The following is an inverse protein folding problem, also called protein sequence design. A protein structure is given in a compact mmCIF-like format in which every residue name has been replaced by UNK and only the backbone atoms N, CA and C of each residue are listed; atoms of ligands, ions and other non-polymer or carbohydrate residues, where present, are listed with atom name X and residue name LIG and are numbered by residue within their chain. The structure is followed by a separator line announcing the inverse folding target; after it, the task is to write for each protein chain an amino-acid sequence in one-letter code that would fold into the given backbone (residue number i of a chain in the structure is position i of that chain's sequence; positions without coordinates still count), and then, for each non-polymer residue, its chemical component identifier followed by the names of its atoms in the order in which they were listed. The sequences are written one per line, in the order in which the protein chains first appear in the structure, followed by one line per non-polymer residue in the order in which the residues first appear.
data_IF_246011381872
#
_entry.id   IF_246011381872
#
_cell.length_a   1.000
_cell.length_b   1.000
_cell.length_c   1.000
_cell.angle_alpha   90.00
_cell.angle_beta   90.00
_cell.angle_gamma   90.00
#
_symmetry.space_group_name_H-M   'P 1'
#
loop_
_entity.id
_entity.type
_entity.pdbx_description
1 polymer ?
#
# COMPACT_ATOMS: atom_id res chain seq x y z
N UNK A 1 -2.72 39.98 -1.88
CA UNK A 1 -3.77 39.30 -1.37
C UNK A 1 -3.56 38.18 -0.45
N UNK A 2 -3.17 37.91 0.51
CA UNK A 2 -3.14 36.36 1.29
C UNK A 2 -4.24 35.93 1.33
N UNK A 3 -4.79 35.12 0.88
CA UNK A 3 -6.58 34.56 1.13
C UNK A 3 -5.59 33.30 1.60
N UNK A 4 -6.04 32.69 3.49
CA UNK A 4 -6.26 31.50 4.19
C UNK A 4 -6.38 31.04 3.45
N UNK A 5 -6.82 29.45 2.81
CA UNK A 5 -7.36 28.71 2.97
C UNK A 5 -7.97 27.89 4.17
N UNK A 6 -9.40 28.13 4.52
CA UNK A 6 -9.37 27.00 5.58
C UNK A 6 -10.42 25.69 5.10
N UNK A 7 -10.04 24.71 5.66
CA UNK A 7 -10.91 23.38 5.05
C UNK A 7 -11.52 23.27 6.10
N UNK A 8 -13.00 22.82 5.44
CA UNK A 8 -13.80 22.44 6.31
C UNK A 8 -13.74 20.88 6.99
N UNK A 9 -14.21 20.62 8.30
CA UNK A 9 -14.35 20.00 9.26
C UNK A 9 -13.69 17.79 8.62
N UNK A 10 -14.25 17.99 7.58
CA UNK A 10 -14.32 16.73 6.62
C UNK A 10 -13.22 16.90 5.58
N UNK A 11 -12.55 17.72 5.78
CA UNK A 11 -11.21 18.10 4.23
C UNK A 11 -10.16 17.94 5.39
N UNK A 12 -8.74 16.95 4.35
CA UNK A 12 -7.75 17.18 4.87
C UNK A 12 -6.66 17.14 3.59
N UNK A 13 -5.36 17.92 4.10
CA UNK A 13 -4.57 17.52 3.15
C UNK A 13 -4.25 16.40 3.17
N UNK A 14 -3.46 16.05 1.57
CA UNK A 14 -2.49 14.80 1.70
C UNK A 14 -1.35 14.44 2.59
N UNK A 15 -1.32 13.27 3.12
CA UNK A 15 0.23 13.37 3.80
C UNK A 15 1.15 13.04 3.02
N UNK A 16 2.55 13.66 3.56
CA UNK A 16 3.78 14.10 2.81
C UNK A 16 3.73 12.24 2.03
N UNK A 17 4.14 12.60 1.01
CA UNK A 17 4.34 11.59 -0.04
C UNK A 17 5.89 11.54 -0.29
N UNK A 18 6.67 10.12 -0.41
CA UNK A 18 8.39 9.79 -0.38
C UNK A 18 8.60 9.54 -1.38
N UNK A 19 9.41 10.16 -2.53
CA UNK A 19 10.11 9.27 -3.29
C UNK A 19 10.73 7.61 -2.93
N UNK A 20 10.38 7.10 -4.22
CA UNK A 20 10.88 5.24 -4.17
C UNK A 20 12.63 5.60 -4.27
N UNK A 21 12.65 4.80 -2.68
CA UNK A 21 14.11 4.11 -2.84
C UNK A 21 14.92 3.13 -3.68
N UNK A 22 16.47 3.03 -3.67
CA UNK A 22 16.79 2.34 -4.94
C UNK A 22 16.24 0.68 -4.57
N UNK A 23 16.31 0.11 -3.21
CA UNK A 23 15.19 -1.41 -2.94
C UNK A 23 13.74 -0.94 -1.97
N UNK A 24 13.46 -2.31 -2.16
CA UNK A 24 12.26 -2.21 -1.67
C UNK A 24 11.98 -3.36 -0.69
N UNK A 25 11.95 -3.30 0.33
CA UNK A 25 11.08 -4.44 1.41
C UNK A 25 9.94 -4.39 1.82
N UNK A 26 8.93 -5.21 1.58
CA UNK A 26 7.98 -5.27 1.67
C UNK A 26 7.47 -6.41 2.77
N UNK A 27 6.75 -6.13 3.49
CA UNK A 27 5.59 -6.93 4.59
C UNK A 27 4.05 -7.08 4.31
N UNK A 28 4.03 -8.66 3.78
CA UNK A 28 2.62 -8.64 3.63
C UNK A 28 1.35 -7.98 4.60
N UNK A 29 0.30 -7.11 4.46
CA UNK A 29 -0.57 -6.99 5.63
C UNK A 29 -1.69 -7.48 4.91
N UNK A 30 -1.98 -8.09 3.75
CA UNK A 30 -3.59 -8.61 3.44
C UNK A 30 -3.39 -9.82 2.23
N UNK A 31 -3.24 -10.75 2.65
CA UNK A 31 -3.26 -12.14 1.56
C UNK A 31 -5.13 -12.15 1.25
N UNK A 32 -5.47 -12.20 -0.05
CA UNK A 32 -6.93 -12.65 -0.08
C UNK A 32 -6.74 -13.38 -1.35
N UNK A 33 -6.81 -14.60 -0.85
CA UNK A 33 -7.41 -15.92 -2.14
C UNK A 33 -8.78 -15.95 -2.98
N UNK A 34 -9.68 -15.22 -3.07
CA UNK A 34 -10.97 -15.03 -3.33
C UNK A 34 -10.41 -14.86 -4.67
N UNK A 35 -11.05 -15.66 -5.70
CA UNK A 35 -11.15 -15.07 -7.30
C UNK A 35 -11.01 -13.56 -7.87
N UNK A 36 -11.78 -12.62 -6.97
CA UNK A 36 -12.01 -11.42 -7.73
C UNK A 36 -12.02 -10.96 -6.33
N UNK A 37 -11.37 -9.56 -6.61
CA UNK A 37 -11.11 -8.52 -5.04
C UNK A 37 -11.84 -7.40 -5.97
N UNK A 38 -13.16 -7.18 -5.44
CA UNK A 38 -13.64 -5.95 -6.06
C UNK A 38 -13.40 -4.13 -5.25
N UNK A 39 -13.05 -3.55 -6.06
CA UNK A 39 -12.81 -2.02 -5.36
C UNK A 39 -13.68 -1.44 -4.18
N UNK A 40 -15.33 -1.94 -3.83
CA UNK A 40 -15.37 -1.90 -3.50
C UNK A 40 -15.47 -2.96 -1.84
N UNK A 41 -14.62 -3.78 -1.84
CA UNK A 41 -13.75 -4.24 -1.01
C UNK A 41 -12.47 -4.04 -0.72
N UNK A 42 -12.00 -3.26 -1.87
CA UNK A 42 -10.87 -2.05 -1.09
C UNK A 42 -11.18 -0.86 -0.45
N UNK A 43 -12.30 -0.20 -0.89
CA UNK A 43 -12.43 0.56 0.12
C UNK A 43 -14.04 0.94 0.15
N UNK A 44 -15.00 0.82 0.75
CA UNK A 44 -16.16 0.93 0.79
C UNK A 44 -16.72 1.89 0.61
N UNK A 45 -17.73 2.26 -0.47
CA UNK A 45 -18.05 3.18 -1.28
C UNK A 45 -19.44 4.00 -0.29
N UNK A 46 -20.08 3.11 0.26
CA UNK A 46 -21.32 3.44 1.09
C UNK A 46 -21.11 3.96 2.57
N UNK A 47 -20.12 3.78 2.69
CA UNK A 47 -19.47 3.67 4.60
C UNK A 47 -19.11 5.48 4.67
N UNK A 48 -18.14 5.67 3.20
CA UNK A 48 -17.03 6.65 3.13
C UNK A 48 -17.36 7.94 2.58
N UNK A 49 -18.41 8.39 1.65
CA UNK A 49 -18.88 9.49 0.93
C UNK A 49 -18.71 10.58 1.58
N UNK A 50 -19.16 11.02 3.18
CA UNK A 50 -18.67 11.84 3.71
C UNK A 50 -17.33 12.09 3.92
N UNK A 51 -16.06 11.05 3.87
CA UNK A 51 -15.14 11.45 3.68
C UNK A 51 -13.87 11.49 2.67
N UNK A 52 -14.42 11.51 1.43
CA UNK A 52 -13.79 11.50 -0.03
C UNK A 52 -12.76 12.77 0.39
N UNK A 53 -13.13 13.71 0.78
CA UNK A 53 -12.39 14.79 1.13
C UNK A 53 -11.27 15.21 1.92
N UNK A 54 -11.16 13.81 2.80
CA UNK A 54 -10.21 13.69 3.67
C UNK A 54 -9.54 12.06 3.91
N UNK A 55 -8.51 12.28 3.31
CA UNK A 55 -7.98 10.62 2.47
C UNK A 55 -7.39 10.37 4.16
N UNK A 56 -7.09 10.45 5.19
CA UNK A 56 -6.27 10.22 6.39
C UNK A 56 -7.37 9.24 6.89
N UNK A 57 -8.69 9.65 7.02
CA UNK A 57 -10.10 9.45 7.43
C UNK A 57 -10.78 8.32 6.74
N UNK A 58 -10.62 8.33 5.54
CA UNK A 58 -10.98 7.21 4.01
C UNK A 58 -10.42 6.46 4.07
N UNK A 59 -9.29 6.87 4.17
CA UNK A 59 -8.09 4.74 4.33
C UNK A 59 -8.57 4.39 5.43
N UNK A 60 -8.60 5.13 6.12
CA UNK A 60 -9.06 3.80 7.62
C UNK A 60 -10.29 3.00 6.89
N UNK A 61 -10.80 2.91 6.54
CA UNK A 61 -11.55 2.30 5.84
C UNK A 61 -11.42 0.94 4.73
N UNK A 62 -9.99 1.15 4.52
CA UNK A 62 -9.56 0.23 2.89
C UNK A 62 -9.78 -1.20 4.00
N UNK A 63 -10.00 -2.13 3.13
CA UNK A 63 -10.42 -3.71 3.57
C UNK A 63 -10.80 -3.54 4.60
N UNK A 64 -11.42 -2.76 5.12
CA UNK A 64 -12.30 -2.88 6.46
C UNK A 64 -13.51 -3.95 6.63
N UNK A 65 -14.01 -4.51 5.63
CA UNK A 65 -14.96 -5.13 5.28
C UNK A 65 -14.35 -6.65 5.19
N UNK A 66 -13.43 -6.33 4.34
CA UNK A 66 -12.80 -8.15 4.20
C UNK A 66 -11.29 -8.39 5.30
N UNK A 67 -10.59 -7.49 5.08
CA UNK A 67 -9.53 -8.09 6.06
C UNK A 67 -9.16 -6.70 7.43
N UNK A 68 -10.38 -6.81 8.33
CA UNK A 68 -10.37 -5.55 8.96
C UNK A 68 -9.18 -5.13 9.35
N UNK A 69 -7.83 -6.62 10.04
CA UNK A 69 -6.20 -5.76 10.42
C UNK A 69 -5.26 -5.21 9.27
N UNK A 70 -6.09 -5.33 8.22
CA UNK A 70 -5.12 -4.72 7.43
C UNK A 70 -4.29 -3.12 7.88
N UNK A 71 -5.42 -2.37 8.23
CA UNK A 71 -5.07 -0.93 8.06
C UNK A 71 -4.57 -0.89 9.56
N UNK A 72 -4.85 -1.29 10.12
CA UNK A 72 -3.53 -1.93 11.90
C UNK A 72 -2.01 -2.15 10.93
N UNK A 73 -2.27 -2.99 10.57
CA UNK A 73 -0.76 -3.86 9.91
C UNK A 73 0.07 -2.69 9.12
N UNK A 74 -0.62 -2.05 8.57
CA UNK A 74 0.00 -1.23 7.33
C UNK A 74 0.62 0.07 8.18
N UNK A 75 -0.40 0.36 8.97
CA UNK A 75 0.05 1.72 9.51
C UNK A 75 1.19 1.51 10.74
N UNK A 76 1.42 0.00 11.33
CA UNK A 76 2.41 -0.75 12.07
C UNK A 76 3.48 -0.45 10.84
N UNK A 77 3.58 -0.70 9.22
CA UNK A 77 4.76 -0.68 9.08
C UNK A 77 4.86 0.82 8.82
N UNK A 78 3.84 1.28 7.96
CA UNK A 78 4.38 2.62 8.09
C UNK A 78 5.16 3.36 9.17
N UNK A 79 5.06 3.64 9.99
CA UNK A 79 5.76 3.64 11.57
C UNK A 79 6.63 3.26 11.33
N UNK A 80 7.86 1.97 11.00
CA UNK A 80 8.50 1.51 11.39
C UNK A 80 9.62 2.23 10.11
N UNK A 81 8.95 2.40 8.80
CA UNK A 81 9.34 3.18 7.58
C UNK A 81 9.54 4.29 8.05
N UNK A 82 8.91 5.24 8.50
CA UNK A 82 9.07 6.72 9.06
C UNK A 82 10.26 6.48 10.34
N UNK A 83 10.64 5.69 10.96
CA UNK A 83 11.53 5.93 11.89
C UNK A 83 12.54 5.07 11.33
N UNK A 84 12.87 4.87 10.63
CA UNK A 84 13.85 4.74 9.51
C UNK A 84 14.41 5.64 8.95
N UNK A 85 13.50 6.44 8.54
CA UNK A 85 13.93 7.96 7.69
C UNK A 85 14.57 8.78 8.34
N UNK A 86 14.02 8.69 9.94
CA UNK A 86 14.55 9.41 10.77
C UNK A 86 16.01 8.76 11.54
N UNK A 87 16.37 7.83 10.98
CA UNK A 87 17.70 6.86 11.28
C UNK A 87 17.64 5.89 12.90
N UNK A 88 16.69 5.81 12.95
CA UNK A 88 15.96 4.92 13.80
C UNK A 88 15.27 3.85 13.48
N UNK A 89 16.27 2.37 12.97
CA UNK A 89 15.48 1.22 12.39
C UNK A 89 15.09 0.12 13.40
N UNK A 90 13.57 0.01 13.20
CA UNK A 90 13.16 -1.28 14.25
C UNK A 90 14.26 -2.35 13.68
N UNK A 91 14.22 -3.49 14.98
CA UNK A 91 14.23 -4.92 15.10
C UNK A 91 14.32 -5.20 13.96
N UNK A 92 12.94 -5.71 13.69
CA UNK A 92 11.90 -6.35 12.46
C UNK A 92 12.67 -5.79 11.21
N UNK A 93 12.88 -4.75 10.87
CA UNK A 93 13.56 -3.65 9.61
C UNK A 93 15.05 -4.55 9.77
N UNK A 94 15.77 -4.47 10.89
CA UNK A 94 16.94 -4.36 10.64
C UNK A 94 17.34 -5.89 10.68
N UNK A 95 16.71 -6.98 10.70
CA UNK A 95 16.80 -8.23 11.08
C UNK A 95 16.56 -8.62 9.78
N UNK A 96 15.60 -8.00 8.87
CA UNK A 96 15.17 -8.38 6.97
C UNK A 96 16.19 -7.89 6.77
N UNK A 97 16.74 -6.65 7.01
CA UNK A 97 17.75 -6.02 5.71
C UNK A 97 19.37 -7.08 5.96
N UNK A 98 19.50 -7.11 7.02
CA UNK A 98 20.93 -7.80 7.56
C UNK A 98 20.96 -9.77 6.67
N UNK A 99 19.35 -10.12 6.77
CA UNK A 99 19.32 -11.39 5.81
C UNK A 99 19.60 -11.07 4.16
N UNK A 100 19.24 -10.16 4.04
CA UNK A 100 19.74 -9.71 2.10
C UNK A 100 20.89 -8.85 1.96
N UNK A 101 21.25 -8.36 2.66
CA UNK A 101 22.85 -7.50 2.68
C UNK A 101 22.15 -6.20 2.45
N UNK A 102 21.37 -5.82 2.75
CA UNK A 102 21.29 -4.25 1.93
C UNK A 102 21.26 -3.21 3.30
N UNK A 103 20.92 -1.86 3.06
CA UNK A 103 21.08 -0.48 3.73
C UNK A 103 20.08 -0.04 3.99
N UNK A 104 19.65 0.29 5.24
CA UNK A 104 18.57 0.72 5.31
C UNK A 104 18.41 2.15 4.57
N UNK A 105 19.57 2.95 4.77
CA UNK A 105 19.25 4.08 3.56
C UNK A 105 18.58 4.22 2.25
N UNK A 106 19.01 2.70 1.83
CA UNK A 106 18.51 2.62 0.34
C UNK A 106 17.10 1.96 0.07
N UNK A 107 16.84 1.17 1.36
CA UNK A 107 15.73 0.09 1.32
C UNK A 107 14.34 0.92 1.55
N UNK A 108 13.62 0.93 1.17
CA UNK A 108 12.35 1.62 1.42
C UNK A 108 11.22 0.23 2.74
N UNK A 109 10.98 1.03 3.40
CA UNK A 109 9.85 -0.51 3.93
C UNK A 109 8.14 -0.18 3.94
N UNK A 110 8.04 -0.56 3.14
CA UNK A 110 6.32 -0.42 2.70
C UNK A 110 5.39 -2.03 3.12
N UNK A 111 3.72 -1.74 3.12
CA UNK A 111 2.89 -2.63 3.17
C UNK A 111 2.78 -3.25 1.74
N UNK A 112 2.15 -4.64 1.84
CA UNK A 112 1.97 -4.93 0.84
C UNK A 112 0.84 -6.41 0.33
N UNK A 113 -0.23 -6.23 -0.41
CA UNK A 113 -1.53 -6.61 -0.63
C UNK A 113 -1.24 -7.77 -1.60
N UNK A 114 -1.59 -9.12 -1.23
CA UNK A 114 -1.64 -9.95 -2.37
C UNK A 114 -3.44 -10.32 -2.63
N UNK A 115 -3.50 -10.16 -3.66
CA UNK A 115 -4.79 -10.36 -4.27
C UNK A 115 -4.89 -11.45 -5.69
N UNK A 116 -5.85 -12.07 -5.51
CA UNK A 116 -5.51 -12.91 -7.18
C UNK A 116 -5.99 -12.11 -8.59
N UNK A 117 -7.08 -11.43 -8.14
CA UNK A 117 -7.56 -10.40 -9.67
C UNK A 117 -8.44 -8.83 -8.63
N UNK A 118 -7.45 -8.41 -8.22
CA UNK A 118 -7.71 -6.94 -7.79
C UNK A 118 -7.96 -5.92 -8.56
N UNK A 119 -9.24 -5.56 -7.76
CA UNK A 119 -9.33 -3.74 -9.12
C UNK A 119 -10.92 -3.78 -10.00
N UNK A 120 -11.79 -4.77 -9.58
CA UNK A 120 -12.63 -4.55 -10.27
C UNK A 120 -14.02 -3.78 -9.64
N UNK A 121 -14.48 -2.45 -10.47
CA UNK A 121 -15.54 -1.72 -10.10
C UNK A 121 -15.33 -0.89 -10.57
N UNK A 122 -15.99 0.75 -9.82
CA UNK A 122 -15.64 1.90 -9.90
C UNK A 122 -14.66 2.91 -9.59
N UNK A 123 -14.79 2.76 -8.13
CA UNK A 123 -13.55 3.09 -7.14
C UNK A 123 -12.29 3.03 -6.90
N UNK A 124 -11.53 3.04 -8.58
CA UNK A 124 -10.10 2.73 -8.64
C UNK A 124 -9.35 3.71 -8.17
N UNK A 125 -9.24 4.86 -8.41
CA UNK A 125 -8.71 5.64 -8.29
C UNK A 125 -8.67 5.75 -6.26
N UNK A 126 -9.77 6.08 -5.77
CA UNK A 126 -9.44 6.18 -4.39
C UNK A 126 -9.04 4.67 -3.75
N UNK A 127 -9.31 3.27 -4.06
CA UNK A 127 -8.98 1.93 -4.11
C UNK A 127 -7.05 2.31 -3.51
N UNK A 128 -6.61 2.61 -4.67
CA UNK A 128 -5.16 2.69 -4.64
C UNK A 128 -5.04 4.23 -4.26
N UNK A 129 -5.24 5.06 -3.87
CA UNK A 129 -4.78 6.27 -3.17
C UNK A 129 -4.72 6.10 -1.20
N UNK A 130 -5.95 5.64 -0.92
CA UNK A 130 -6.12 5.07 0.14
C UNK A 130 -4.82 3.83 0.82
N UNK A 131 -4.79 3.38 -0.14
CA UNK A 131 -3.90 2.15 0.23
C UNK A 131 -2.41 2.96 0.07
N UNK A 132 -2.05 3.94 -0.71
CA UNK A 132 -0.31 4.55 -0.64
C UNK A 132 -0.52 5.40 0.72
N UNK A 133 -1.95 6.32 1.17
CA UNK A 133 -1.83 6.87 2.48
C UNK A 133 -1.40 5.85 3.54
N UNK A 134 -1.92 4.65 3.64
CA UNK A 134 -1.48 3.65 4.71
C UNK A 134 0.04 3.19 4.60
N UNK A 135 0.82 3.68 3.51
CA UNK A 135 2.44 3.34 3.22
C UNK A 135 2.39 2.17 2.33
N UNK A 136 1.01 1.51 1.39
CA UNK A 136 1.47 0.66 0.26
C UNK A 136 2.67 1.17 -0.51
N UNK A 137 3.36 -0.15 -0.90
CA UNK A 137 4.42 0.15 -1.89
C UNK A 137 4.01 -0.81 -2.85
N UNK A 138 3.52 -1.68 -2.74
CA UNK A 138 3.50 -2.52 -3.63
C UNK A 138 1.80 -3.72 -3.54
N UNK A 139 1.50 -3.97 -4.94
CA UNK A 139 0.53 -5.44 -5.04
C UNK A 139 0.95 -6.31 -5.42
N UNK A 140 0.80 -7.39 -4.89
CA UNK A 140 0.83 -8.76 -5.78
C UNK A 140 -0.22 -9.51 -6.30
N UNK A 141 -0.20 -9.52 -7.62
CA UNK A 141 -1.46 -10.74 -7.96
C UNK A 141 -1.10 -11.54 -9.28
N UNK A 142 -2.09 -12.54 -9.68
CA UNK A 142 -1.67 -13.57 -11.18
C UNK A 142 -2.40 -12.40 -12.26
N UNK A 143 -3.31 -11.82 -11.63
CA UNK A 143 -3.71 -10.58 -12.97
C UNK A 143 -4.58 -9.38 -12.25
N UNK A 144 -4.60 -7.85 -12.81
CA UNK A 144 -5.51 -7.40 -12.25
C UNK A 144 -6.38 -6.90 -13.26
N UNK A 145 -7.97 -7.20 -12.17
CA UNK A 145 -9.13 -7.22 -13.28
C UNK A 145 -9.43 -5.73 -14.08
N UNK A 146 -8.96 -5.01 -14.24
CA UNK A 146 -8.88 -3.47 -15.08
C UNK A 146 -7.51 -3.04 -15.04
N UNK A 147 -7.25 -2.78 -16.35
CA UNK A 147 -6.01 -1.77 -16.79
C UNK A 147 -6.27 -0.14 -16.06
N UNK A 148 -6.84 0.26 -15.47
CA UNK A 148 -7.47 1.47 -14.78
C UNK A 148 -6.92 1.30 -13.40
N UNK A 149 -7.27 0.46 -12.86
CA UNK A 149 -6.64 -0.18 -11.49
C UNK A 149 -4.87 -0.23 -11.41
N UNK A 150 -4.72 -0.83 -12.56
CA UNK A 150 -3.56 -1.15 -12.38
C UNK A 150 -2.48 0.21 -12.69
N UNK A 151 -3.36 0.95 -13.51
CA UNK A 151 -2.68 2.56 -13.96
C UNK A 151 -2.99 3.59 -12.35
N UNK A 152 -3.92 3.16 -12.03
CA UNK A 152 -3.77 3.72 -10.76
C UNK A 152 -2.74 3.73 -9.61
N UNK A 153 -2.61 2.56 -9.62
CA UNK A 153 -1.32 2.06 -8.53
C UNK A 153 -0.33 2.66 -8.91
N UNK A 154 -0.18 2.50 -10.44
CA UNK A 154 1.62 3.34 -10.77
C UNK A 154 1.14 4.79 -10.69
N UNK A 155 0.50 5.59 -10.84
CA UNK A 155 0.34 6.69 -10.75
C UNK A 155 0.39 7.46 -9.03
N UNK A 156 -0.31 6.34 -8.18
CA UNK A 156 0.15 6.37 -6.71
C UNK A 156 1.65 6.23 -6.37
N UNK A 157 2.62 5.28 -7.02
CA UNK A 157 3.37 5.09 -6.70
C UNK A 157 3.32 3.70 -5.86
N UNK A 158 2.55 2.87 -6.24
CA UNK A 158 2.17 1.63 -5.83
C UNK A 158 2.71 0.38 -6.99
N UNK A 159 4.05 -0.51 -6.75
CA UNK A 159 4.44 -1.13 -7.75
C UNK A 159 3.17 -2.09 -8.02
N UNK A 160 3.04 -2.39 -9.01
CA UNK A 160 2.10 -3.96 -9.83
C UNK A 160 2.59 -4.73 -10.22
N UNK A 161 3.00 -5.98 -9.23
CA UNK A 161 3.64 -6.90 -9.22
C UNK A 161 2.75 -7.88 -9.68
N UNK A 162 3.25 -8.16 -11.13
CA UNK A 162 2.21 -10.08 -11.21
C UNK A 162 3.03 -11.36 -11.29
N UNK A 163 2.51 -12.41 -10.81
CA UNK A 163 3.32 -14.09 -10.54
C UNK A 163 2.65 -14.29 -11.47
N UNK A 164 2.83 -15.69 -12.11
CA UNK A 164 2.77 -17.13 -13.13
C UNK A 164 1.42 -17.48 -12.31
N UNK A 165 0.74 -17.60 -13.16
CA UNK A 165 -0.79 -18.45 -12.25
C UNK A 165 -0.51 -19.51 -11.88
N UNK A 166 0.35 -20.25 -12.75
CA UNK A 166 1.16 -21.78 -11.81
C UNK A 166 1.44 -21.63 -10.66
N UNK A 167 2.25 -20.45 -10.30
CA UNK A 167 2.90 -20.29 -8.80
C UNK A 167 2.20 -20.29 -7.83
N UNK A 168 2.41 -20.88 -7.05
CA UNK A 168 0.86 -20.87 -5.59
C UNK A 168 1.59 -20.14 -4.52
N UNK A 169 0.69 -19.01 -4.33
CA UNK A 169 1.10 -18.11 -3.23
C UNK A 169 1.28 -18.62 -1.54
N UNK A 170 2.49 -18.61 -0.97
CA UNK A 170 2.02 -19.40 0.09
C UNK A 170 2.48 -18.57 1.37
N UNK A 171 2.67 -17.28 1.04
CA UNK A 171 3.20 -16.04 2.06
C UNK A 171 1.84 -15.92 2.74
N UNK A 172 2.14 -15.33 4.31
CA UNK A 172 1.15 -15.05 4.90
C UNK A 172 1.22 -13.49 5.16
N UNK A 173 0.23 -12.67 6.20
CA UNK A 173 0.67 -11.63 6.41
C UNK A 173 1.86 -11.87 7.67
N UNK A 174 2.25 -10.68 7.47
CA UNK A 174 3.75 -10.36 8.71
C UNK A 174 5.03 -11.01 7.62
N UNK A 175 4.55 -12.23 6.46
CA UNK A 175 5.91 -12.55 5.68
C UNK A 175 6.33 -11.05 5.07
N UNK A 176 7.81 -11.25 4.57
CA UNK A 176 8.53 -10.07 4.03
C UNK A 176 8.95 -10.41 2.57
N UNK A 177 9.02 -9.73 1.52
CA UNK A 177 9.42 -9.89 0.76
C UNK A 177 10.68 -8.48 0.05
N UNK A 178 11.79 -9.23 -0.67
CA UNK A 178 13.14 -8.06 -0.81
C UNK A 178 12.62 -7.82 -2.20
N UNK A 179 12.92 -6.80 -2.79
CA UNK A 179 13.01 -6.33 -3.85
C UNK A 179 14.28 -5.47 -4.12
N UNK A 180 15.14 -6.19 -4.88
CA UNK A 180 16.43 -4.98 -4.78
C UNK A 180 16.39 -4.48 -6.41
N UNK A 181 17.46 -3.12 -5.87
CA UNK A 181 17.23 -2.25 -7.89
C UNK A 181 15.66 -1.92 -8.67
N UNK A 182 14.80 -1.77 -7.17
CA UNK A 182 13.28 -1.55 -7.98
C UNK A 182 13.69 -0.37 -8.94
N UNK A 183 14.55 1.04 -8.53
CA UNK A 183 14.42 1.95 -9.25
C UNK A 183 14.71 2.36 -10.33
N UNK A 184 15.66 1.23 -10.31
CA UNK A 184 16.10 0.58 -11.76
C UNK A 184 15.03 0.24 -12.89
N UNK A 185 14.65 -0.45 -12.31
CA UNK A 185 13.70 -1.88 -12.90
C UNK A 185 12.25 -0.80 -13.56
N UNK A 186 11.95 0.59 -13.00
CA UNK A 186 10.85 0.83 -13.92
C UNK A 186 10.87 2.12 -14.77
#
# INVERSE_FOLDING_TARGET
HDVELRYGPNIKDWPKMYPMQENMLLELAAVIHDPVTTTDELIPSGETSSYRSNPLKLSEFALSRRVPEYVGLSKAIQQQDLARREGNVSDNVAEALAKVGAKAEDTSFGSCVFANRPGDGSAREQAASCQKVLGGDANICYEYATKRYRSNCINWGIVPFTIAKETPFELQPGDKVFVPGIREAI
#
